data_IF_282928566138
#
_entry.id   IF_282928566138
#
_cell.length_a   1.000
_cell.length_b   1.000
_cell.length_c   1.000
_cell.angle_alpha   90.00
_cell.angle_beta   90.00
_cell.angle_gamma   90.00
#
_symmetry.space_group_name_H-M   'P 1'
#
loop_
_entity.id
_entity.type
_entity.pdbx_description
1 polymer ?
#
# COMPACT_ATOMS: atom_id res chain seq x y z
N UNK A 1 -16.61 11.38 -24.91
CA UNK A 1 -17.15 11.65 -23.07
C UNK A 1 -15.98 12.63 -22.84
N UNK A 2 -16.17 13.69 -21.69
CA UNK A 2 -14.62 14.42 -21.17
C UNK A 2 -14.20 13.68 -20.26
N UNK A 3 -12.96 14.31 -20.44
CA UNK A 3 -11.93 13.69 -19.53
C UNK A 3 -11.93 13.71 -17.95
N UNK A 4 -13.17 14.12 -17.32
CA UNK A 4 -13.81 13.96 -16.02
C UNK A 4 -14.82 13.18 -15.97
N UNK A 5 -15.49 13.05 -16.97
CA UNK A 5 -16.45 12.06 -16.92
C UNK A 5 -15.64 10.61 -16.91
N UNK A 6 -14.84 10.47 -17.61
CA UNK A 6 -14.06 9.37 -17.98
C UNK A 6 -13.02 8.70 -16.58
N UNK A 7 -12.74 9.96 -15.62
CA UNK A 7 -12.05 9.45 -14.27
C UNK A 7 -13.30 8.86 -13.19
N UNK A 8 -14.20 9.96 -13.78
CA UNK A 8 -15.77 9.44 -12.93
C UNK A 8 -16.21 7.98 -13.04
N UNK A 9 -16.73 7.91 -14.33
CA UNK A 9 -16.84 6.62 -14.49
C UNK A 9 -16.00 5.35 -14.13
N UNK A 10 -14.37 5.43 -14.28
CA UNK A 10 -13.42 4.50 -13.53
C UNK A 10 -13.84 4.48 -12.31
N UNK A 11 -13.96 5.34 -11.32
CA UNK A 11 -14.22 5.41 -10.08
C UNK A 11 -15.30 4.86 -9.88
N UNK A 12 -16.10 5.26 -10.90
CA UNK A 12 -17.96 4.40 -10.34
C UNK A 12 -17.72 2.95 -10.46
N UNK A 13 -16.96 2.44 -11.28
CA UNK A 13 -16.35 1.20 -11.78
C UNK A 13 -15.83 0.89 -10.31
N UNK A 14 -14.91 1.34 -9.62
CA UNK A 14 -13.88 0.59 -8.65
C UNK A 14 -15.07 0.65 -7.27
N UNK A 15 -16.28 0.95 -7.54
CA UNK A 15 -17.22 1.13 -6.14
C UNK A 15 -16.83 2.47 -5.51
N UNK A 16 -16.74 3.64 -6.35
CA UNK A 16 -16.76 4.85 -5.82
C UNK A 16 -15.28 5.39 -4.87
N UNK A 17 -14.33 4.38 -5.04
CA UNK A 17 -12.73 4.85 -4.13
C UNK A 17 -12.03 4.36 -5.52
N UNK A 18 -10.95 4.69 -5.45
CA UNK A 18 -9.60 4.83 -6.03
C UNK A 18 -8.75 5.33 -5.81
N UNK A 19 -7.03 4.41 -5.89
CA UNK A 19 -6.03 5.21 -5.97
C UNK A 19 -5.85 6.00 -7.51
N UNK A 20 -4.57 7.11 -7.08
CA UNK A 20 -4.12 7.06 -8.28
C UNK A 20 -3.46 7.13 -9.32
N UNK A 21 -2.76 5.49 -8.41
CA UNK A 21 -2.28 4.39 -9.19
C UNK A 21 -3.10 3.80 -10.12
N UNK A 22 -4.59 3.33 -9.73
CA UNK A 22 -5.69 2.72 -10.12
C UNK A 22 -5.92 3.32 -11.46
N UNK A 23 -6.33 4.54 -10.99
CA UNK A 23 -6.84 5.72 -12.21
C UNK A 23 -6.11 5.86 -13.52
N UNK A 24 -4.93 5.68 -13.11
CA UNK A 24 -3.52 6.01 -14.57
C UNK A 24 -3.80 4.44 -15.30
N UNK A 25 -3.77 3.33 -14.75
CA UNK A 25 -4.13 2.15 -15.46
C UNK A 25 -5.56 1.83 -16.27
N UNK A 26 -5.91 2.14 -15.42
CA UNK A 26 -8.02 1.64 -15.92
C UNK A 26 -8.11 3.17 -17.16
N UNK A 27 -8.59 3.90 -16.24
CA UNK A 27 -9.15 5.59 -17.03
C UNK A 27 -8.72 5.62 -18.94
N UNK A 28 -7.30 4.98 -19.04
CA UNK A 28 -7.30 5.09 -20.32
C UNK A 28 -7.90 3.90 -21.50
N UNK A 29 -8.33 2.84 -20.77
CA UNK A 29 -8.77 1.89 -21.49
C UNK A 29 -10.56 1.90 -21.26
N UNK A 30 -10.52 3.32 -21.64
CA UNK A 30 -12.39 4.15 -21.40
C UNK A 30 -12.02 4.38 -23.18
N UNK A 31 -12.13 3.72 -24.46
CA UNK A 31 -12.11 4.18 -25.94
C UNK A 31 -12.91 5.64 -26.04
N UNK A 32 -13.96 5.60 -25.52
CA UNK A 32 -15.12 6.94 -25.64
C UNK A 32 -14.21 8.07 -25.15
N UNK A 33 -13.07 7.94 -24.64
CA UNK A 33 -12.36 9.48 -23.89
C UNK A 33 -11.26 9.75 -24.74
N UNK A 34 -11.27 10.79 -25.38
CA UNK A 34 -9.58 11.26 -26.08
C UNK A 34 -9.04 11.71 -25.24
N UNK A 35 -7.63 11.72 -25.07
CA UNK A 35 -6.50 12.30 -23.75
C UNK A 35 -5.81 12.74 -24.71
N UNK A 36 -6.07 13.91 -25.40
CA UNK A 36 -5.25 14.38 -26.68
C UNK A 36 -3.98 16.06 -25.83
N UNK A 37 -3.19 15.18 -23.95
CA UNK A 37 -2.24 16.24 -24.05
C UNK A 37 -1.60 15.59 -23.61
N UNK A 38 0.06 16.16 -23.62
CA UNK A 38 1.23 15.96 -23.92
C UNK A 38 1.29 14.89 -22.19
N UNK A 39 0.52 15.02 -21.23
CA UNK A 39 0.58 14.74 -19.58
C UNK A 39 -0.35 14.55 -19.30
N UNK A 40 -1.20 13.40 -19.64
CA UNK A 40 -2.14 13.00 -19.44
C UNK A 40 -2.64 12.26 -17.81
N UNK A 41 -0.96 11.70 -17.29
CA UNK A 41 -1.71 11.71 -15.80
C UNK A 41 -1.42 12.52 -14.75
N UNK A 42 -0.72 13.89 -15.56
CA UNK A 42 -1.05 15.45 -15.03
C UNK A 42 -2.40 16.11 -14.64
N UNK A 43 -3.08 15.95 -15.84
CA UNK A 43 -4.99 16.60 -16.52
C UNK A 43 -5.48 15.53 -15.49
N UNK A 44 -5.31 14.12 -15.14
CA UNK A 44 -5.92 12.99 -14.17
C UNK A 44 -5.85 13.65 -12.27
N UNK A 45 -4.48 13.93 -12.42
CA UNK A 45 -4.46 14.38 -11.17
C UNK A 45 -5.19 15.68 -10.47
N UNK A 46 -5.24 16.83 -11.71
CA UNK A 46 -5.47 18.18 -11.58
C UNK A 46 -7.30 17.78 -11.29
N UNK A 47 -7.70 16.66 -12.32
CA UNK A 47 -9.10 16.24 -12.16
C UNK A 47 -9.65 15.70 -10.86
N UNK A 48 -8.95 14.74 -10.15
CA UNK A 48 -9.72 13.94 -9.08
C UNK A 48 -9.34 15.55 -7.97
N UNK A 49 -8.19 16.36 -8.05
CA UNK A 49 -8.02 17.65 -6.88
C UNK A 49 -8.94 18.75 -7.28
N UNK A 50 -9.49 19.10 -8.59
CA UNK A 50 -10.51 19.84 -8.75
C UNK A 50 -11.93 20.19 -8.83
N UNK A 51 -12.03 18.70 -9.17
CA UNK A 51 -13.72 18.30 -9.60
C UNK A 51 -14.28 18.03 -8.55
N UNK A 52 -15.49 19.12 -7.83
CA UNK A 52 -16.14 19.26 -6.88
C UNK A 52 -17.45 17.62 -6.58
N UNK A 53 -17.21 16.45 -7.71
CA UNK A 53 -17.79 15.58 -7.30
C UNK A 53 -17.05 14.26 -6.78
N UNK A 54 -15.35 14.80 -6.64
CA UNK A 54 -14.19 14.07 -6.27
C UNK A 54 -13.78 14.45 -4.49
N UNK A 55 -13.23 14.23 -3.71
CA UNK A 55 -12.99 14.80 -2.68
C UNK A 55 -11.58 13.58 -2.59
N UNK A 56 -10.65 13.78 -1.42
CA UNK A 56 -9.42 13.28 -1.32
C UNK A 56 -9.53 13.36 0.36
N UNK A 57 -9.40 11.17 0.53
CA UNK A 57 -9.28 10.59 1.22
C UNK A 57 -7.97 10.46 2.13
N UNK A 58 -7.17 10.58 1.24
CA UNK A 58 -5.78 10.41 1.98
C UNK A 58 -4.86 10.64 0.69
N UNK A 59 -3.31 10.78 0.45
CA UNK A 59 -2.56 11.20 0.17
C UNK A 59 -2.45 9.37 -0.84
N UNK A 60 -2.85 10.63 -2.31
CA UNK A 60 -3.14 9.28 -3.19
C UNK A 60 -4.25 8.32 -3.52
N UNK A 61 -5.17 8.75 -2.70
CA UNK A 61 -6.70 7.84 -2.16
C UNK A 61 -7.72 8.92 -2.50
N UNK A 62 -8.88 9.18 -3.26
CA UNK A 62 -9.92 9.44 -3.53
C UNK A 62 -11.04 8.75 -3.62
N UNK A 63 -12.19 9.34 -3.21
CA UNK A 63 -13.78 9.11 -3.66
C UNK A 63 -14.68 10.00 -3.76
N UNK A 64 -15.69 9.23 -4.81
CA UNK A 64 -17.02 10.12 -5.21
C UNK A 64 -17.85 10.77 -4.49
N UNK A 65 -18.00 11.80 -3.67
CA UNK A 65 -19.09 12.54 -3.21
C UNK A 65 -20.32 12.18 -2.98
N UNK A 66 -20.77 11.18 -4.48
CA UNK A 66 -22.22 11.10 -3.90
C UNK A 66 -22.02 9.50 -3.10
N UNK A 67 -20.76 8.84 -2.33
CA UNK A 67 -20.43 7.82 -1.91
C UNK A 67 -19.88 8.49 -0.18
N UNK A 68 -19.62 9.38 -0.32
CA UNK A 68 -19.07 9.95 1.66
C UNK A 68 -19.98 9.22 2.48
N UNK A 69 -21.27 9.32 2.39
CA UNK A 69 -21.93 9.16 3.79
C UNK A 69 -21.75 7.41 4.06
N UNK A 70 -21.34 6.88 2.86
CA UNK A 70 -21.48 5.52 2.81
C UNK A 70 -20.00 5.19 3.51
N UNK A 71 -18.56 5.59 2.79
CA UNK A 71 -17.56 5.28 2.95
C UNK A 71 -17.24 5.99 4.70
N UNK A 72 -18.00 7.33 5.00
CA UNK A 72 -18.18 7.63 6.69
C UNK A 72 -18.54 6.35 7.53
N UNK A 73 -19.54 5.51 7.38
CA UNK A 73 -19.93 4.92 7.92
C UNK A 73 -19.17 3.19 7.68
N UNK A 74 -18.37 3.23 6.83
CA UNK A 74 -17.18 2.54 6.75
C UNK A 74 -15.86 2.71 7.60
N UNK A 75 -15.64 3.67 8.15
CA UNK A 75 -14.70 4.49 9.18
C UNK A 75 -13.47 5.01 7.73
N UNK A 76 -14.26 4.96 6.76
CA UNK A 76 -13.03 5.53 5.64
C UNK A 76 -13.69 6.60 5.66
N UNK A 77 -12.78 7.44 6.38
CA UNK A 77 -13.01 9.45 6.49
C UNK A 77 -12.01 10.19 6.01
N UNK A 78 -11.83 11.47 5.41
CA UNK A 78 -10.61 12.35 4.90
C UNK A 78 -9.57 12.47 6.55
N UNK A 79 -8.41 12.10 6.26
CA UNK A 79 -7.03 12.43 7.40
C UNK A 79 -7.36 13.93 7.94
N UNK A 80 -7.61 14.65 7.18
CA UNK A 80 -7.99 16.13 8.20
C UNK A 80 -9.43 15.86 8.74
N UNK A 81 -10.52 14.91 8.71
CA UNK A 81 -11.41 15.28 9.64
C UNK A 81 -11.49 14.22 10.77
N UNK A 82 -11.12 13.50 10.61
CA UNK A 82 -11.06 12.43 11.69
C UNK A 82 -9.10 11.90 11.96
N UNK A 83 -8.50 11.56 13.51
CA UNK A 83 -7.45 10.57 13.11
C UNK A 83 -7.81 8.98 12.20
N UNK A 84 -6.50 8.81 11.96
CA UNK A 84 -6.69 7.48 11.05
C UNK A 84 -7.84 6.45 11.66
N UNK A 85 -8.60 5.28 11.43
CA UNK A 85 -9.08 4.54 11.61
C UNK A 85 -8.14 3.34 11.50
N UNK A 86 -7.66 2.95 12.75
CA UNK A 86 -6.49 1.97 12.72
C UNK A 86 -6.46 0.82 11.80
N UNK A 87 -8.03 0.13 11.85
CA UNK A 87 -7.96 -0.88 10.72
C UNK A 87 -7.91 -0.55 9.79
N UNK A 88 -8.66 0.44 8.97
CA UNK A 88 -8.26 0.51 7.94
C UNK A 88 -7.09 1.01 6.85
N UNK A 89 -6.56 1.83 7.72
CA UNK A 89 -5.07 2.26 7.75
C UNK A 89 -4.06 1.40 7.19
N UNK A 90 -4.50 0.17 7.89
CA UNK A 90 -3.36 -0.92 7.92
C UNK A 90 -3.79 -1.81 7.01
N UNK A 91 -5.17 -2.19 7.17
CA UNK A 91 -5.38 -2.61 5.57
C UNK A 91 -5.04 -2.01 4.25
N UNK A 92 -5.49 -0.91 4.12
CA UNK A 92 -4.78 -0.33 3.10
C UNK A 92 -3.41 0.05 2.74
N UNK A 93 -2.79 -0.03 3.27
CA UNK A 93 -1.27 0.42 3.48
C UNK A 93 -0.62 -1.12 2.75
N UNK A 94 -1.15 -1.95 3.86
CA UNK A 94 -0.62 -3.58 3.01
C UNK A 94 -1.12 -4.07 2.02
N UNK A 95 -2.53 -3.34 1.32
CA UNK A 95 -2.58 -3.48 0.38
C UNK A 95 -2.33 -3.06 -0.96
N UNK A 96 -1.78 -1.59 -0.87
CA UNK A 96 -0.82 -0.70 -1.49
C UNK A 96 0.88 -1.63 -1.67
N UNK A 97 1.62 -2.11 -0.23
CA UNK A 97 2.59 -3.06 -0.30
C UNK A 97 2.43 -4.13 -1.47
N UNK A 98 1.11 -4.67 -1.33
CA UNK A 98 1.08 -5.84 -2.04
C UNK A 98 1.12 -5.57 -3.76
N UNK A 99 -0.09 -4.62 -4.17
CA UNK A 99 -0.01 -3.72 -5.64
C UNK A 99 1.50 -3.56 -6.07
N UNK A 100 2.38 -2.77 -5.18
CA UNK A 100 3.82 -2.13 -5.33
C UNK A 100 4.31 -3.83 -5.51
N UNK A 101 4.46 -4.34 -4.73
CA UNK A 101 5.16 -6.27 -4.87
C UNK A 101 4.60 -6.97 -6.36
N UNK A 102 3.84 -6.81 -6.77
CA UNK A 102 2.82 -7.27 -7.52
C UNK A 102 3.78 -6.76 -8.76
N UNK A 103 3.41 -5.36 -9.07
CA UNK A 103 3.92 -4.59 -10.36
C UNK A 103 5.33 -4.95 -10.60
N UNK A 104 6.06 -4.80 -9.31
CA UNK A 104 7.69 -5.57 -9.61
C UNK A 104 8.16 -6.77 -9.77
N UNK A 105 6.78 -7.77 -9.66
CA UNK A 105 7.07 -9.08 -9.93
C UNK A 105 7.60 -9.96 -8.98
N UNK A 106 7.70 -9.46 -7.59
CA UNK A 106 7.88 -10.62 -6.43
C UNK A 106 6.36 -11.01 -6.32
N UNK A 107 6.49 -12.36 -5.67
CA UNK A 107 5.92 -12.91 -4.98
C UNK A 107 5.89 -12.62 -3.99
N UNK A 108 3.93 -11.80 -3.25
CA UNK A 108 3.51 -11.44 -2.22
C UNK A 108 2.85 -11.95 -1.49
N UNK A 109 3.14 -11.91 -0.30
CA UNK A 109 1.96 -12.74 0.85
C UNK A 109 1.13 -11.69 2.21
N UNK A 110 0.53 -11.52 2.43
CA UNK A 110 0.26 -11.07 3.92
C UNK A 110 -0.48 -12.21 4.85
N UNK A 111 -0.12 -11.70 6.34
CA UNK A 111 -1.02 -13.18 7.20
C UNK A 111 -2.28 -13.33 6.98
N UNK A 112 -2.55 -15.02 7.30
CA UNK A 112 -4.03 -15.40 7.49
C UNK A 112 -4.97 -14.50 8.39
N UNK A 113 -4.49 -14.38 9.17
CA UNK A 113 -5.62 -12.96 10.12
C UNK A 113 -6.05 -11.63 9.45
N UNK A 114 -5.21 -11.73 7.85
CA UNK A 114 -5.10 -10.48 7.58
C UNK A 114 -5.31 -10.15 6.21
N UNK A 115 -5.79 -11.52 5.48
CA UNK A 115 -6.16 -11.75 4.44
C UNK A 115 -7.80 -12.04 4.17
N UNK A 116 -8.16 -11.48 5.00
CA UNK A 116 -9.97 -10.96 4.61
C UNK A 116 -10.17 -9.90 5.03
N UNK A 117 -9.09 -9.26 4.95
CA UNK A 117 -9.55 -7.33 5.66
C UNK A 117 -9.87 -6.65 4.22
N UNK A 118 -10.18 -5.68 3.96
CA UNK A 118 -11.15 -4.95 2.48
C UNK A 118 -10.23 -4.30 2.27
N UNK A 119 -9.68 -4.00 0.90
CA UNK A 119 -8.77 -2.83 0.25
C UNK A 119 -9.19 -2.74 -1.17
N UNK A 120 -10.03 -1.87 -1.29
CA UNK A 120 -10.68 -0.93 -2.33
C UNK A 120 -11.52 -2.25 -3.82
N UNK A 121 -12.40 -2.52 -2.37
CA UNK A 121 -13.26 -3.14 -3.49
C UNK A 121 -13.17 -5.12 -3.73
N UNK A 122 -11.72 -5.48 -3.40
CA UNK A 122 -11.29 -6.69 -3.02
C UNK A 122 -10.69 -6.82 -1.79
N UNK A 123 -10.57 -8.04 -1.45
CA UNK A 123 -9.72 -8.75 0.03
C UNK A 123 -8.02 -8.57 -0.40
N UNK A 124 -7.40 -8.29 0.88
CA UNK A 124 -5.86 -8.33 0.72
C UNK A 124 -5.62 -9.76 0.25
N UNK A 125 -6.25 -10.82 0.42
CA UNK A 125 -6.13 -12.34 -0.08
C UNK A 125 -5.62 -12.39 -1.31
N UNK A 126 -6.93 -11.43 -2.05
CA UNK A 126 -7.26 -11.73 -2.94
C UNK A 126 -6.40 -10.85 -4.40
N UNK A 127 -5.10 -9.98 -3.54
CA UNK A 127 -4.12 -9.42 -4.64
C UNK A 127 -2.63 -9.99 -4.05
N UNK A 128 -2.93 -10.59 -2.70
CA UNK A 128 -1.74 -11.35 -2.25
C UNK A 128 -1.30 -12.59 -3.58
N UNK A 129 -0.06 -12.36 -3.73
CA UNK A 129 0.23 -14.09 -4.83
C UNK A 129 0.18 -15.10 -4.21
N UNK A 130 0.74 -15.37 -3.10
CA UNK A 130 0.93 -16.20 -1.81
C UNK A 130 -0.57 -16.78 -1.17
N UNK A 131 -0.92 -17.28 -1.07
CA UNK A 131 -2.09 -18.17 0.26
C UNK A 131 -0.75 -18.68 1.41
N UNK A 132 0.07 -19.06 1.51
CA UNK A 132 1.74 -19.55 1.95
C UNK A 132 2.76 -19.24 1.47
N UNK A 133 3.65 -19.01 2.47
CA UNK A 133 4.63 -18.57 2.23
C UNK A 133 5.71 -19.82 2.03
N UNK A 134 6.40 -19.69 0.89
CA UNK A 134 7.89 -20.81 1.05
C UNK A 134 8.34 -21.27 2.22
N UNK A 135 8.69 -22.46 1.97
CA UNK A 135 9.87 -23.12 3.26
C UNK A 135 11.43 -22.58 2.86
N UNK A 136 11.63 -21.42 2.87
CA UNK A 136 13.07 -21.10 2.60
C UNK A 136 13.46 -21.11 4.20
N UNK A 137 13.15 -21.49 5.41
CA UNK A 137 14.32 -21.56 6.35
C UNK A 137 13.56 -23.07 7.47
N UNK A 138 14.04 -22.98 8.50
CA UNK A 138 13.59 -23.58 9.54
C UNK A 138 12.01 -23.27 9.95
N UNK A 139 11.25 -24.27 10.50
CA UNK A 139 10.38 -24.03 10.84
C UNK A 139 9.39 -22.60 12.03
N UNK A 140 10.40 -22.61 13.24
CA UNK A 140 10.42 -21.31 13.99
C UNK A 140 10.40 -19.76 13.12
N UNK A 141 11.83 -20.12 12.68
CA UNK A 141 11.89 -18.67 11.46
C UNK A 141 10.75 -18.65 10.69
N UNK A 142 10.28 -19.53 10.34
CA UNK A 142 8.85 -19.41 9.30
C UNK A 142 7.54 -18.79 9.76
N UNK A 143 7.36 -19.31 11.57
CA UNK A 143 6.35 -19.11 11.95
C UNK A 143 6.27 -17.53 12.01
N UNK A 144 7.67 -17.21 12.32
CA UNK A 144 8.17 -16.07 13.01
C UNK A 144 7.83 -15.25 11.57
N UNK A 145 8.14 -15.15 10.18
CA UNK A 145 8.34 -14.59 9.19
C UNK A 145 6.18 -14.79 9.11
N UNK A 146 5.59 -15.92 8.90
CA UNK A 146 4.28 -15.70 8.76
C UNK A 146 3.31 -14.86 9.54
N UNK A 147 3.78 -14.01 10.46
CA UNK A 147 3.22 -12.56 11.82
C UNK A 147 3.59 -11.23 10.92
N UNK A 148 4.46 -10.98 10.03
CA UNK A 148 4.87 -10.06 9.25
C UNK A 148 4.00 -9.84 7.99
N UNK A 149 3.34 -8.49 7.85
CA UNK A 149 2.58 -7.75 7.54
C UNK A 149 2.50 -7.88 6.05
N UNK A 150 3.22 -7.49 5.57
CA UNK A 150 3.68 -8.06 4.20
C UNK A 150 5.27 -8.66 4.12
N UNK A 151 5.23 -9.59 3.38
CA UNK A 151 6.28 -10.18 2.69
C UNK A 151 6.15 -10.55 0.94
N UNK A 152 7.65 -10.06 0.33
CA UNK A 152 7.73 -9.93 -0.87
C UNK A 152 8.88 -11.20 -1.06
N UNK A 153 8.66 -12.16 -1.99
CA UNK A 153 9.88 -13.33 -2.53
C UNK A 153 10.38 -12.78 -3.73
N UNK A 154 11.26 -13.54 -3.97
CA UNK A 154 12.18 -13.70 -5.22
C UNK A 154 11.72 -14.35 -5.87
N UNK A 155 12.26 -14.44 -7.31
CA UNK A 155 11.62 -15.57 -8.55
C UNK A 155 12.16 -17.11 -8.14
N UNK A 156 13.10 -17.29 -6.76
CA UNK A 156 14.19 -18.23 -6.76
C UNK A 156 13.21 -18.86 -4.61
N UNK A 157 11.52 -18.39 -4.69
CA UNK A 157 11.34 -18.37 -3.03
C UNK A 157 12.15 -18.06 -1.87
N UNK A 158 12.97 -16.88 -2.16
CA UNK A 158 13.94 -16.38 -1.22
C UNK A 158 13.40 -15.52 -0.96
N UNK A 159 12.95 -14.97 0.92
CA UNK A 159 12.72 -13.62 1.59
C UNK A 159 13.61 -12.43 0.97
N UNK A 160 13.33 -11.41 -0.15
CA UNK A 160 13.30 -9.91 0.08
C UNK A 160 12.80 -8.72 0.63
N UNK A 161 12.16 -8.64 0.99
CA UNK A 161 11.75 -7.91 1.75
C UNK A 161 10.25 -8.14 2.95
N UNK A 162 10.35 -7.55 3.96
CA UNK A 162 9.79 -7.80 4.85
C UNK A 162 8.71 -6.21 5.52
N UNK A 163 7.69 -5.89 5.76
CA UNK A 163 7.33 -4.68 6.19
C UNK A 163 6.50 -5.05 6.82
N UNK A 164 6.06 -4.11 8.02
CA UNK A 164 5.29 -4.20 9.68
C UNK A 164 5.07 -2.46 9.12
N UNK A 165 3.63 -2.70 9.40
CA UNK A 165 2.48 -1.59 9.08
C UNK A 165 2.10 -1.05 10.30
N UNK A 166 2.54 -0.46 11.27
CA UNK A 166 2.91 0.55 12.71
C UNK A 166 2.00 1.71 12.85
N UNK A 167 0.76 2.04 13.59
CA UNK A 167 -0.24 2.46 13.64
C UNK A 167 -0.21 2.90 15.22
N UNK A 168 -0.65 2.30 16.30
CA UNK A 168 -0.67 2.00 17.94
C UNK A 168 0.11 1.05 18.02
N UNK A 169 0.81 0.12 17.76
CA UNK A 169 1.46 -0.85 18.35
C UNK A 169 3.18 -0.20 18.71
N UNK A 170 3.20 -1.32 19.42
CA UNK A 170 4.97 -1.03 19.84
C UNK A 170 6.00 -1.48 18.70
N UNK A 171 6.85 -0.37 18.21
CA UNK A 171 7.92 -0.95 17.00
C UNK A 171 8.25 -1.84 17.56
N UNK A 172 9.23 -1.94 18.76
CA UNK A 172 10.10 -2.76 19.45
C UNK A 172 9.83 -4.76 18.77
N UNK A 173 8.23 -5.03 18.83
CA UNK A 173 7.74 -6.26 18.26
C UNK A 173 8.28 -6.36 17.31
N UNK A 174 7.74 -5.32 16.15
CA UNK A 174 8.07 -5.40 15.15
C UNK A 174 9.77 -5.33 14.29
N UNK A 175 10.50 -5.03 15.22
CA UNK A 175 11.65 -4.82 15.31
C UNK A 175 12.38 -6.45 15.30
N UNK A 176 11.80 -6.78 16.49
CA UNK A 176 12.11 -8.43 17.18
C UNK A 176 11.96 -9.26 16.48
N UNK A 177 10.83 -8.71 15.11
CA UNK A 177 10.44 -10.06 14.16
C UNK A 177 11.56 -9.89 12.91
N UNK A 178 12.07 -8.72 12.82
CA UNK A 178 13.53 -8.24 11.64
C UNK A 178 14.89 -8.98 12.28
N UNK A 179 15.21 -8.65 13.82
CA UNK A 179 16.45 -9.28 14.36
C UNK A 179 16.17 -11.05 14.23
N UNK A 180 14.82 -11.82 14.32
CA UNK A 180 14.91 -13.13 14.47
C UNK A 180 15.16 -13.20 12.70
N UNK A 181 14.60 -12.46 11.75
CA UNK A 181 15.39 -13.06 10.34
C UNK A 181 16.78 -12.25 9.82
N UNK A 182 17.34 -11.84 10.83
CA UNK A 182 18.61 -11.03 10.26
C UNK A 182 19.41 -11.85 9.18
N UNK A 183 19.45 -12.96 9.56
CA UNK A 183 20.53 -13.75 8.51
C UNK A 183 20.31 -14.06 7.38
N UNK A 184 18.76 -13.18 6.85
CA UNK A 184 18.41 -13.31 4.92
C UNK A 184 18.84 -12.09 4.70
N UNK A 185 19.34 -12.02 3.32
CA UNK A 185 19.89 -10.70 2.76
C UNK A 185 18.13 -9.99 2.23
N UNK A 186 17.83 -9.54 2.86
CA UNK A 186 16.33 -8.68 2.56
C UNK A 186 16.43 -7.76 3.47
N UNK A 187 15.37 -6.81 2.50
CA UNK A 187 15.59 -5.32 2.85
C UNK A 187 13.92 -5.48 3.75
N UNK A 188 14.25 -4.50 5.44
CA UNK A 188 12.95 -4.54 6.84
C UNK A 188 12.39 -3.43 6.56
N UNK A 189 11.17 -3.15 6.55
CA UNK A 189 10.38 -1.69 6.97
C UNK A 189 9.73 -1.82 7.18
N UNK A 190 9.58 -0.34 8.25
CA UNK A 190 8.54 -0.32 9.30
C UNK A 190 8.08 1.11 8.53
N UNK A 191 6.51 0.39 8.10
CA UNK A 191 5.67 1.47 7.64
C UNK A 191 4.61 2.34 8.95
N UNK A 192 5.01 3.55 9.10
CA UNK A 192 3.92 4.28 9.82
C UNK A 192 3.63 5.97 9.30
N UNK A 193 2.85 6.93 10.21
CA UNK A 193 2.93 7.81 10.48
C UNK A 193 4.32 8.80 10.36
N UNK A 194 5.04 9.50 9.57
CA UNK A 194 6.17 10.82 9.55
C UNK A 194 6.08 10.91 11.24
N UNK A 195 5.30 11.06 12.08
CA UNK A 195 5.29 11.81 13.36
C UNK A 195 5.37 10.60 14.22
N UNK A 196 5.62 9.04 13.76
CA UNK A 196 6.32 8.21 14.92
C UNK A 196 8.03 7.72 14.22
N UNK A 197 8.46 8.84 13.43
CA UNK A 197 9.85 8.63 13.03
C UNK A 197 10.79 8.61 14.16
N UNK A 198 10.76 9.15 14.74
CA UNK A 198 11.29 9.45 16.59
C UNK A 198 11.11 8.10 17.14
N UNK A 199 10.13 7.95 17.23
CA UNK A 199 10.01 6.48 18.06
C UNK A 199 10.75 5.28 17.36
N UNK A 200 10.99 5.32 16.47
CA UNK A 200 11.16 4.48 15.49
C UNK A 200 12.66 4.46 15.14
N UNK A 201 13.37 5.90 15.29
CA UNK A 201 14.96 6.05 15.51
C UNK A 201 15.22 5.85 17.00
N UNK A 202 14.50 5.96 17.98
CA UNK A 202 14.98 6.05 19.38
C UNK A 202 14.82 3.95 19.67
N UNK A 203 14.48 3.72 18.78
CA UNK A 203 13.88 1.80 19.35
C UNK A 203 15.18 1.44 18.87
N UNK A 204 15.20 1.75 17.63
CA UNK A 204 16.72 1.09 16.43
C UNK A 204 17.80 1.32 17.18
N UNK A 205 17.68 2.48 17.59
CA UNK A 205 19.25 2.19 18.57
C UNK A 205 19.94 2.09 19.74
N UNK A 206 18.38 0.95 20.19
CA UNK A 206 19.14 0.36 21.32
C UNK A 206 19.96 -1.29 20.83
N UNK A 207 20.79 -1.38 22.01
CA UNK A 207 22.06 -2.40 21.85
C UNK A 207 21.76 -3.41 21.26
N UNK A 208 20.34 -3.90 21.91
CA UNK A 208 19.75 -5.18 21.41
C UNK A 208 19.29 -5.33 19.06
N UNK A 209 19.46 -4.00 18.96
CA UNK A 209 19.40 -4.20 17.37
C UNK A 209 20.23 -3.59 16.57
N UNK A 210 21.50 -3.63 17.46
CA UNK A 210 22.65 -3.60 16.43
C UNK A 210 23.11 -3.88 15.07
N UNK A 211 22.99 -5.50 15.10
CA UNK A 211 23.06 -6.12 13.97
C UNK A 211 21.65 -6.20 12.77
N UNK A 212 21.02 -5.16 13.09
CA UNK A 212 19.92 -5.08 12.01
C UNK A 212 19.93 -3.64 11.48
N UNK A 213 20.09 -2.90 12.53
CA UNK A 213 20.51 -0.93 12.26
C UNK A 213 20.35 -0.74 10.82
N UNK A 214 21.44 -0.67 9.95
CA UNK A 214 21.67 -0.64 9.37
C UNK A 214 20.98 -1.17 7.78
N UNK A 215 20.28 -2.17 8.24
CA UNK A 215 19.08 -2.78 7.42
C UNK A 215 17.89 -2.21 7.27
N UNK A 216 17.29 -1.63 8.79
CA UNK A 216 16.16 -1.46 8.64
C UNK A 216 15.13 -0.18 8.33
N UNK A 217 14.63 0.24 7.46
CA UNK A 217 14.28 1.70 7.12
C UNK A 217 13.18 2.17 7.53
N UNK A 218 12.62 3.47 7.37
CA UNK A 218 11.76 3.59 7.39
C UNK A 218 10.82 4.39 6.56
N UNK A 219 9.52 4.12 6.39
CA UNK A 219 8.73 4.59 5.07
C UNK A 219 7.49 5.41 5.42
N UNK A 220 7.23 6.31 5.47
CA UNK A 220 5.92 6.95 5.91
C UNK A 220 4.99 6.67 4.63
N UNK A 221 3.49 6.89 5.10
CA UNK A 221 2.56 6.71 4.59
C UNK A 221 2.99 7.45 3.15
N UNK A 222 2.69 8.97 3.37
CA UNK A 222 2.95 9.61 1.87
C UNK A 222 4.16 8.91 0.91
N UNK A 223 4.94 8.68 1.37
CA UNK A 223 6.14 7.73 0.70
C UNK A 223 5.45 6.44 -0.40
N UNK A 224 4.89 6.02 0.97
CA UNK A 224 4.37 5.03 -0.14
C UNK A 224 3.48 5.10 -1.07
N UNK A 225 2.38 5.97 -0.77
CA UNK A 225 1.14 6.26 -1.81
C UNK A 225 1.91 6.90 -3.21
N UNK A 226 2.83 7.63 -2.74
CA UNK A 226 3.52 8.00 -3.92
C UNK A 226 4.59 6.93 -4.82
N UNK A 227 5.25 5.87 -3.82
CA UNK A 227 5.46 5.13 -4.61
C UNK A 227 4.46 4.26 -5.25
N UNK A 228 3.55 3.77 -4.96
CA UNK A 228 2.22 3.13 -5.33
C UNK A 228 2.19 4.27 -6.89
N UNK A 229 2.05 5.44 -6.66
CA UNK A 229 1.40 6.05 -8.16
C UNK A 229 2.51 6.24 -9.45
N UNK A 230 3.30 6.25 -8.74
CA UNK A 230 5.09 6.42 -9.19
C UNK A 230 5.27 5.09 -10.45
N UNK A 231 4.82 4.38 -9.48
CA UNK A 231 5.25 2.88 -10.20
C UNK A 231 3.62 2.34 -10.75
N UNK A 232 2.81 2.53 -11.03
CA UNK A 232 1.49 2.50 -11.97
C UNK A 232 1.69 3.71 -13.04
N UNK A 233 2.11 4.52 -12.44
CA UNK A 233 1.75 5.68 -13.86
C UNK A 233 3.58 4.84 -15.23
N UNK A 234 4.75 4.26 -14.37
CA UNK A 234 5.67 3.55 -15.43
C UNK A 234 4.65 2.50 -15.53
N UNK A 235 4.37 1.87 -15.64
CA UNK A 235 3.53 0.43 -16.21
C UNK A 235 2.50 0.88 -16.70
N UNK A 236 1.27 1.80 -16.79
CA UNK A 236 0.70 2.50 -17.67
C UNK A 236 1.43 3.07 -19.09
N UNK A 237 2.85 3.37 -18.82
CA UNK A 237 3.56 4.07 -19.81
C UNK A 237 4.18 2.84 -20.70
N UNK A 238 4.69 1.47 -19.79
CA UNK A 238 5.18 0.71 -20.82
C UNK A 238 4.64 -0.13 -21.29
N UNK A 239 2.90 0.05 -21.02
CA UNK A 239 1.99 -1.12 -21.67
C UNK A 239 1.80 -2.18 -21.41
N UNK A 240 2.34 -2.14 -19.85
CA UNK A 240 2.45 -3.57 -18.80
C UNK A 240 1.34 -3.57 -17.93
#
# INVERSE_FOLDING_TARGET
MKQYEAVIETMEKAGGIATLGFLYREVFKIKACSWNTQTPFASIRRIVQQNKHIYKIKPGLYALEKYRERFNRQGIVPQTEAPASDSFDHAYYQGLLLEIGNMNQWETYVPAQDKNKPFLGKTLGEVAQLTEIHPFTYPSLLERARSIDVLWFNVRGMLSAAFEVEHTTDMQNSLLKFFDLQDFYADFYIVASDKRQPEFCRKLNYSAFSEIRDRVKFLDYSYISKWHTKLSELMALAGV
#
